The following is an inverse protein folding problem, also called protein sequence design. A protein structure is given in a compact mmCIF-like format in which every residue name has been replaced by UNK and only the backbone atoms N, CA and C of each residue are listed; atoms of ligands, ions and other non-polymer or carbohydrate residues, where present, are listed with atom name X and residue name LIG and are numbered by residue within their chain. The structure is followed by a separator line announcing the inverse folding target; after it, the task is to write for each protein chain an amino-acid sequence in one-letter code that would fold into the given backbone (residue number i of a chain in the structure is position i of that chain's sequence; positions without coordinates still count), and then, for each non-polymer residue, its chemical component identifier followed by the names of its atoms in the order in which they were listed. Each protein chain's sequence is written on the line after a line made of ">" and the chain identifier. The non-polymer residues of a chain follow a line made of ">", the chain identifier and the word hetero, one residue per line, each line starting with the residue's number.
data_IF_171028137732
#
_entry.id   IF_171028137732
#
_cell.length_a   1.000
_cell.length_b   1.000
_cell.length_c   1.000
_cell.angle_alpha   90.00
_cell.angle_beta   90.00
_cell.angle_gamma   90.00
#
_symmetry.space_group_name_H-M   'P 1'
#
loop_
_entity.id
_entity.type
_entity.pdbx_description
1 polymer ?
#
# COMPACT_ATOMS: atom_id res chain seq x y z
N UNK A 1 -8.41 2.36 7.25
CA UNK A 1 -8.30 1.72 6.48
C UNK A 1 -9.88 0.77 6.44
N UNK A 2 -10.56 1.00 5.43
CA UNK A 2 -12.00 -0.12 5.72
C UNK A 2 -11.65 -1.38 5.01
N UNK A 3 -12.58 -2.56 5.11
CA UNK A 3 -12.51 -3.48 4.83
C UNK A 3 -14.36 -4.04 4.32
N UNK A 4 -14.38 -4.22 3.21
CA UNK A 4 -15.57 -5.01 2.50
C UNK A 4 -16.08 -6.55 2.90
N UNK A 5 -16.89 -6.29 3.76
CA UNK A 5 -17.51 -7.75 3.65
C UNK A 5 -18.44 -8.42 3.04
N UNK A 6 -18.59 -9.82 3.05
CA UNK A 6 -19.47 -10.27 1.90
C UNK A 6 -20.85 -9.62 2.55
N UNK A 7 -21.66 -8.92 1.23
CA UNK A 7 -22.78 -8.87 1.50
C UNK A 7 -24.02 -10.34 1.06
N UNK A 8 -23.18 -11.30 0.96
CA UNK A 8 -23.45 -12.64 0.44
C UNK A 8 -24.63 -12.57 -1.00
N UNK A 9 -25.90 -12.69 -0.34
CA UNK A 9 -26.61 -12.81 -1.87
C UNK A 9 -26.85 -11.38 -2.71
N UNK A 10 -26.16 -10.34 -2.08
CA UNK A 10 -26.10 -8.52 -2.28
C UNK A 10 -24.89 -8.61 -2.99
N UNK A 11 -23.52 -9.08 -2.84
CA UNK A 11 -22.73 -8.81 -3.45
C UNK A 11 -22.78 -8.50 -4.70
N UNK A 12 -23.55 -9.28 -5.44
CA UNK A 12 -23.67 -9.23 -7.23
C UNK A 12 -23.48 -7.58 -7.33
N UNK A 13 -24.25 -6.72 -6.64
CA UNK A 13 -25.34 -5.20 -6.96
C UNK A 13 -24.09 -4.43 -6.72
N UNK A 14 -23.18 -4.72 -5.70
CA UNK A 14 -21.84 -4.03 -5.39
C UNK A 14 -20.37 -4.14 -6.18
N UNK A 15 -20.40 -4.95 -7.27
CA UNK A 15 -19.35 -5.30 -8.37
C UNK A 15 -19.12 -4.25 -8.69
N UNK A 16 -17.95 -4.18 -9.32
CA UNK A 16 -16.97 -2.61 -9.76
C UNK A 16 -17.27 -2.68 -11.22
N UNK A 17 -17.83 -3.93 -11.67
CA UNK A 17 -18.64 -3.43 -13.17
C UNK A 17 -19.91 -3.03 -13.24
N UNK A 18 -20.47 -3.43 -12.15
CA UNK A 18 -21.80 -2.48 -11.97
C UNK A 18 -22.54 -1.55 -11.44
N UNK A 19 -21.30 -1.15 -10.59
CA UNK A 19 -21.04 0.20 -10.11
C UNK A 19 -20.13 1.22 -11.21
N UNK A 20 -20.21 0.87 -12.56
CA UNK A 20 -19.36 1.95 -13.67
C UNK A 20 -17.89 2.13 -13.33
N UNK A 21 -16.88 0.92 -12.41
CA UNK A 21 -16.09 1.69 -12.20
C UNK A 21 -15.20 1.03 -13.31
N UNK A 22 -14.68 1.93 -14.32
CA UNK A 22 -13.71 1.78 -15.42
C UNK A 22 -12.49 1.45 -15.40
N UNK A 23 -11.87 1.45 -14.20
CA UNK A 23 -10.45 1.63 -13.62
C UNK A 23 -10.19 0.12 -13.42
N UNK A 24 -8.72 -0.81 -13.38
CA UNK A 24 -8.91 -1.92 -12.34
C UNK A 24 -9.14 -1.77 -10.86
N UNK A 25 -9.97 -2.06 -10.73
CA UNK A 25 -10.39 -2.20 -9.18
C UNK A 25 -9.48 -2.56 -8.30
N UNK A 26 -9.10 -2.24 -7.25
CA UNK A 26 -8.56 -2.97 -6.21
C UNK A 26 -8.88 -4.25 -5.77
N UNK A 27 -8.05 -5.64 -5.67
CA UNK A 27 -8.26 -6.70 -5.80
C UNK A 27 -9.55 -6.55 -4.61
N UNK A 28 -10.59 -7.45 -5.11
CA UNK A 28 -11.50 -7.26 -4.15
C UNK A 28 -11.26 -8.36 -3.09
N UNK A 29 -11.52 -7.60 -2.02
CA UNK A 29 -12.22 -8.40 -0.91
C UNK A 29 -12.83 -9.02 -1.17
N UNK A 30 -12.75 -9.78 -2.07
CA UNK A 30 -13.59 -11.43 -2.57
C UNK A 30 -14.57 -11.54 -1.36
N UNK A 31 -15.35 -11.05 -0.31
CA UNK A 31 -15.98 -11.97 0.45
C UNK A 31 -15.09 -12.15 1.90
N UNK A 32 -14.64 -10.84 2.65
CA UNK A 32 -14.25 -11.22 3.96
C UNK A 32 -15.39 -11.57 4.73
N UNK A 33 -15.63 -13.04 4.84
CA UNK A 33 -17.10 -13.61 5.29
C UNK A 33 -16.47 -13.33 6.80
N UNK A 34 -17.30 -12.98 7.83
CA UNK A 34 -17.17 -12.98 8.90
C UNK A 34 -17.38 -13.87 9.74
N UNK A 35 -16.09 -14.31 9.95
CA UNK A 35 -16.13 -15.85 11.02
C UNK A 35 -16.27 -15.71 12.05
N UNK A 36 -17.62 -16.57 12.95
CA UNK A 36 -18.02 -16.45 14.03
C UNK A 36 -17.27 -16.35 14.73
N UNK A 37 -16.87 -15.50 16.50
CA UNK A 37 -16.16 -15.26 17.19
C UNK A 37 -15.20 -16.47 17.95
N UNK A 38 -14.61 -17.08 17.27
CA UNK A 38 -13.57 -18.53 17.80
C UNK A 38 -12.63 -17.72 18.55
N UNK A 39 -13.41 -17.21 19.95
CA UNK A 39 -12.60 -17.01 20.84
C UNK A 39 -12.96 -16.07 21.83
N UNK A 40 -12.53 -15.73 23.11
CA UNK A 40 -13.38 -14.86 24.28
C UNK A 40 -14.33 -14.05 23.66
N UNK A 41 -15.52 -13.74 24.30
CA UNK A 41 -16.19 -12.54 24.43
C UNK A 41 -15.88 -11.00 24.54
N UNK A 42 -14.70 -11.04 24.96
CA UNK A 42 -13.51 -9.79 25.65
C UNK A 42 -13.04 -9.42 24.79
N UNK A 43 -13.00 -7.69 24.04
CA UNK A 43 -11.61 -7.44 23.56
C UNK A 43 -10.74 -6.44 24.78
N UNK A 44 -9.85 -6.84 24.21
CA UNK A 44 -8.81 -6.03 25.05
C UNK A 44 -8.75 -4.69 24.39
N UNK A 45 -8.49 -3.58 25.82
CA UNK A 45 -7.72 -2.17 25.17
C UNK A 45 -6.68 -2.20 24.19
N UNK A 46 -6.11 -1.59 22.90
CA UNK A 46 -4.68 -1.76 22.87
C UNK A 46 -4.44 -0.11 22.51
N UNK A 47 -5.14 1.11 22.85
CA UNK A 47 -4.63 1.99 22.39
C UNK A 47 -5.34 3.06 23.91
N UNK A 48 -4.88 3.95 24.46
CA UNK A 48 -4.73 5.41 25.08
C UNK A 48 -5.86 5.95 25.25
N UNK A 49 -6.31 6.82 26.23
CA UNK A 49 -7.55 7.79 26.11
C UNK A 49 -6.85 8.85 24.51
N UNK A 50 -6.41 9.08 24.69
CA UNK A 50 -5.37 10.02 23.36
C UNK A 50 -5.50 9.01 21.96
N UNK A 51 -5.75 7.82 21.66
CA UNK A 51 -5.86 7.26 20.60
C UNK A 51 -4.20 6.87 20.63
N UNK A 52 -3.17 6.90 21.64
CA UNK A 52 -1.83 6.45 21.33
C UNK A 52 -1.95 5.39 21.42
N UNK A 53 -1.28 4.16 20.69
CA UNK A 53 -1.23 2.74 20.97
C UNK A 53 -0.12 2.42 22.15
N UNK A 54 -0.72 1.38 23.12
CA UNK A 54 -0.09 1.08 24.16
C UNK A 54 1.45 0.75 23.63
N UNK A 55 2.25 0.95 24.67
CA UNK A 55 3.83 0.18 24.66
C UNK A 55 3.63 -1.06 24.78
N UNK A 56 4.47 -2.06 23.89
CA UNK A 56 4.28 -3.36 23.76
C UNK A 56 3.47 -4.33 22.82
N UNK A 57 1.97 -3.11 22.54
CA UNK A 57 1.18 -3.77 20.94
C UNK A 57 2.20 -3.39 19.74
N UNK A 58 2.44 -4.52 18.98
CA UNK A 58 2.74 -4.49 17.80
C UNK A 58 1.97 -3.38 16.89
N UNK A 59 2.79 -2.56 16.03
CA UNK A 59 2.64 -1.46 14.98
C UNK A 59 2.68 -1.77 14.32
N UNK A 60 1.65 -1.56 12.97
CA UNK A 60 2.32 -1.55 11.42
C UNK A 60 3.19 -0.79 11.43
N UNK A 61 4.05 -1.83 10.75
CA UNK A 61 5.27 -1.06 9.66
C UNK A 61 4.87 -0.23 8.52
N UNK A 62 3.92 0.04 8.34
CA UNK A 62 3.48 0.67 7.27
C UNK A 62 3.50 2.27 7.32
N UNK A 63 3.81 3.51 7.22
CA UNK A 63 3.24 4.65 7.28
C UNK A 63 1.53 4.83 7.60
N UNK A 64 1.14 5.48 8.21
CA UNK A 64 -0.47 6.02 8.17
C UNK A 64 -0.93 6.93 6.68
N UNK A 65 0.16 7.48 6.44
CA UNK A 65 0.12 8.20 5.13
C UNK A 65 0.24 7.44 4.08
N UNK A 66 0.84 6.63 4.10
CA UNK A 66 1.01 4.98 3.11
C UNK A 66 2.49 5.37 2.60
N UNK A 67 2.80 5.73 1.50
CA UNK A 67 3.97 5.52 0.23
C UNK A 67 4.36 6.89 -0.07
N UNK A 68 4.16 7.35 0.86
CA UNK A 68 4.75 8.96 0.66
C UNK A 68 6.58 9.02 1.31
N UNK A 69 7.04 9.76 0.44
CA UNK A 69 8.54 9.97 0.67
C UNK A 69 8.53 11.47 0.35
N UNK A 70 9.51 11.90 0.81
CA UNK A 70 9.54 13.45 1.14
C UNK A 70 10.34 13.89 -0.35
N UNK A 71 10.17 15.43 -1.03
CA UNK A 71 10.88 15.76 -1.91
C UNK A 71 12.12 16.02 -1.86
N UNK A 72 12.59 16.18 -0.74
CA UNK A 72 14.37 16.02 -0.74
C UNK A 72 14.86 14.39 -0.20
N UNK A 73 14.16 13.45 -0.24
CA UNK A 73 14.73 12.34 -0.01
C UNK A 73 14.62 11.49 -1.76
N UNK A 74 13.44 12.20 -2.36
CA UNK A 74 13.70 11.62 -3.91
C UNK A 74 14.64 11.66 -4.63
N UNK A 75 15.05 11.13 -5.28
CA UNK A 75 16.79 11.11 -6.60
C UNK A 75 15.91 12.06 -7.11
N UNK A 76 17.03 12.78 -7.94
CA UNK A 76 17.22 14.13 -8.00
C UNK A 76 16.71 14.11 -9.25
N UNK A 77 16.23 12.77 -10.09
CA UNK A 77 15.63 12.92 -11.57
C UNK A 77 14.47 11.31 -11.00
N UNK A 78 13.59 11.25 -11.33
CA UNK A 78 12.94 10.25 -11.67
C UNK A 78 12.53 10.41 -13.19
N UNK A 79 12.63 9.09 -13.72
CA UNK A 79 13.26 8.49 -15.05
C UNK A 79 12.33 8.90 -15.74
N UNK A 80 11.82 9.51 -17.02
CA UNK A 80 10.86 9.52 -17.89
C UNK A 80 9.62 8.56 -17.67
N UNK A 81 8.67 8.38 -17.87
CA UNK A 81 7.44 8.06 -18.18
C UNK A 81 7.16 6.37 -17.36
N UNK A 82 6.92 6.10 -16.14
CA UNK A 82 6.89 4.49 -15.22
C UNK A 82 6.29 3.59 -16.04
N UNK A 83 5.78 3.76 -17.47
CA UNK A 83 5.57 2.52 -18.74
C UNK A 83 6.74 2.63 -19.61
N UNK A 84 7.68 1.66 -19.40
CA UNK A 84 8.37 1.62 -20.35
C UNK A 84 7.81 0.96 -21.79
N UNK A 85 7.38 1.60 -22.64
CA UNK A 85 6.86 0.32 -23.74
C UNK A 85 8.14 0.50 -24.50
N UNK A 86 8.01 -1.47 -25.04
CA UNK A 86 9.17 -1.51 -25.81
C UNK A 86 9.07 -1.63 -26.73
N UNK A 87 7.86 -1.79 -27.40
CA UNK A 87 7.26 -1.83 -28.89
C UNK A 87 7.96 -0.42 -30.18
N UNK A 88 8.60 0.76 -29.58
CA UNK A 88 8.90 1.84 -29.93
C UNK A 88 10.21 2.41 -30.09
N UNK A 89 11.51 1.45 -29.25
CA UNK A 89 12.56 1.62 -28.96
C UNK A 89 13.53 0.24 -29.26
N UNK A 90 14.61 0.57 -29.46
CA UNK A 90 16.05 0.36 -29.95
C UNK A 90 16.08 -1.06 -28.39
N UNK A 91 16.35 -2.13 -28.37
CA UNK A 91 16.57 -3.37 -27.12
C UNK A 91 17.57 -2.56 -26.48
N UNK A 92 18.73 -1.66 -26.54
CA UNK A 92 19.74 -1.52 -25.66
C UNK A 92 19.05 0.03 -24.85
N UNK A 93 18.33 0.73 -25.70
CA UNK A 93 17.49 1.80 -24.91
C UNK A 93 16.77 1.57 -23.57
N UNK A 94 16.07 0.44 -24.53
CA UNK A 94 14.86 -0.30 -23.54
C UNK A 94 15.44 -0.43 -22.14
N UNK A 95 16.54 -1.62 -22.04
CA UNK A 95 17.39 -1.88 -21.21
C UNK A 95 17.95 -1.12 -20.27
N UNK A 96 18.31 -0.04 -20.97
CA UNK A 96 19.31 1.22 -19.89
C UNK A 96 17.62 1.88 -19.38
N UNK A 97 16.64 1.90 -19.72
CA UNK A 97 15.49 2.60 -19.14
C UNK A 97 15.15 1.79 -17.96
N UNK A 98 15.11 0.62 -18.16
CA UNK A 98 14.85 -0.51 -17.06
C UNK A 98 15.77 -0.52 -16.11
N UNK A 99 16.74 -0.55 -16.60
CA UNK A 99 18.10 -0.36 -15.27
C UNK A 99 17.61 0.51 -14.32
N UNK A 100 17.51 2.61 -15.10
CA UNK A 100 17.26 3.36 -14.43
C UNK A 100 15.92 3.26 -13.76
N UNK A 101 14.78 2.82 -13.43
CA UNK A 101 13.74 2.82 -13.25
C UNK A 101 13.91 1.72 -11.90
N UNK A 102 14.82 0.64 -12.23
CA UNK A 102 15.30 0.28 -11.13
C UNK A 102 15.80 0.44 -10.16
N UNK A 103 17.16 1.24 -10.37
CA UNK A 103 17.58 1.77 -10.00
C UNK A 103 17.09 3.25 -8.60
N UNK A 104 16.30 3.95 -9.40
CA UNK A 104 15.41 4.86 -8.76
C UNK A 104 13.96 4.03 -7.67
N UNK A 105 13.88 2.84 -8.00
CA UNK A 105 13.19 2.50 -7.01
C UNK A 105 13.51 1.86 -5.82
N UNK A 106 14.94 1.31 -6.14
CA UNK A 106 15.85 1.04 -4.95
C UNK A 106 16.17 2.58 -3.93
N UNK A 107 16.64 3.69 -4.85
CA UNK A 107 16.31 4.69 -4.14
C UNK A 107 15.59 5.00 -3.36
N UNK A 108 14.60 5.36 -3.82
CA UNK A 108 13.28 5.49 -2.87
C UNK A 108 12.97 4.23 -2.04
N UNK A 109 13.12 3.16 -1.43
CA UNK A 109 13.17 2.36 -1.03
C UNK A 109 14.13 2.76 -0.01
N UNK A 110 15.49 2.66 -0.54
CA UNK A 110 16.26 3.14 0.76
C UNK A 110 15.93 4.19 1.73
N UNK A 111 15.08 5.56 0.72
CA UNK A 111 14.63 6.84 1.19
C UNK A 111 13.81 6.54 2.69
N UNK A 112 12.72 5.48 2.29
CA UNK A 112 11.99 5.24 2.90
C UNK A 112 12.17 4.57 3.99
N UNK A 113 13.36 3.59 3.76
CA UNK A 113 13.37 2.99 5.24
C UNK A 113 14.58 3.73 6.04
N UNK A 114 15.17 4.98 6.19
CA UNK A 114 16.20 5.65 6.71
C UNK A 114 14.87 6.61 7.26
N UNK A 115 13.84 6.95 6.87
CA UNK A 115 12.68 8.00 7.32
C UNK A 115 12.07 7.13 8.44
N UNK A 116 11.80 5.32 8.23
CA UNK A 116 11.25 4.74 9.42
C UNK A 116 12.10 4.63 10.64
N UNK A 117 13.62 4.58 10.36
CA UNK A 117 14.20 4.57 11.45
C UNK A 117 14.16 5.85 12.13
N UNK A 118 14.33 7.02 12.01
CA UNK A 118 13.96 7.72 12.54
C UNK A 118 12.58 8.20 13.78
N UNK A 119 12.09 7.35 12.92
CA UNK A 119 10.43 7.45 13.43
C UNK A 119 10.39 6.62 14.65
N UNK A 120 11.27 5.51 14.78
CA UNK A 120 11.52 4.47 15.56
C UNK A 120 12.28 4.76 16.64
N UNK A 121 13.28 5.71 16.94
CA UNK A 121 14.13 6.33 18.19
C UNK A 121 13.21 7.50 18.87
N UNK A 122 11.88 7.79 18.24
CA UNK A 122 11.02 8.57 18.96
C UNK A 122 9.89 8.21 20.18
#
# INVERSE_FOLDING_TARGET
>A
MSSNYSAGQFEQTFMPKRLQMYQVPREPQSGIYPKGSMGSNTSNFVANEHGHILPGVEKSKRSPFGEFVGTWDLPKTIPGPYHVTPMGRTEKSFQTLCAQRDQTVEEIEKARAYQKEESSVH
#
